data_IF_052678500473
#
_entry.id   IF_052678500473
#
_cell.length_a   1.000
_cell.length_b   1.000
_cell.length_c   1.000
_cell.angle_alpha   90.00
_cell.angle_beta   90.00
_cell.angle_gamma   90.00
#
_symmetry.space_group_name_H-M   'P 1'
#
loop_
_entity.id
_entity.type
_entity.pdbx_description
1 polymer ?
#
# COMPACT_ATOMS: atom_id res chain seq x y z
N UNK A 1 -24.27 22.22 19.01
CA UNK A 1 -24.04 20.96 19.37
C UNK A 1 -22.47 20.62 18.92
N UNK A 2 -21.77 20.80 20.18
CA UNK A 2 -20.26 20.55 19.05
C UNK A 2 -20.01 19.20 18.60
N UNK A 3 -19.55 18.73 17.38
CA UNK A 3 -20.19 17.90 16.66
C UNK A 3 -18.43 17.08 16.95
N UNK A 4 -18.04 17.48 18.07
CA UNK A 4 -16.41 16.90 18.89
C UNK A 4 -17.00 15.64 19.26
N UNK A 5 -18.35 15.07 19.86
CA UNK A 5 -18.31 14.05 20.89
C UNK A 5 -17.31 12.92 20.91
N UNK A 6 -17.83 12.38 19.19
CA UNK A 6 -17.10 10.93 18.99
C UNK A 6 -16.45 11.01 17.73
N UNK A 7 -15.19 10.15 17.71
CA UNK A 7 -14.28 9.71 16.81
C UNK A 7 -15.12 9.63 15.09
N UNK A 8 -15.00 10.00 14.10
CA UNK A 8 -14.92 9.82 12.95
C UNK A 8 -14.41 8.79 12.27
N UNK A 9 -15.03 7.68 11.09
CA UNK A 9 -13.84 7.20 10.79
C UNK A 9 -12.56 7.78 9.90
N UNK A 10 -12.17 8.78 9.67
CA UNK A 10 -10.75 9.06 9.42
C UNK A 10 -9.95 9.13 11.14
N UNK A 11 -10.35 9.23 11.73
CA UNK A 11 -9.85 8.97 13.24
C UNK A 11 -8.90 7.38 13.23
N UNK A 12 -9.86 6.35 12.60
CA UNK A 12 -9.59 5.46 12.63
C UNK A 12 -8.49 4.57 11.35
N UNK A 13 -7.70 5.63 10.51
CA UNK A 13 -6.43 5.40 9.30
C UNK A 13 -5.28 5.42 10.60
N UNK A 14 -4.55 4.12 10.61
CA UNK A 14 -3.77 3.99 10.72
C UNK A 14 -3.91 3.08 12.39
N UNK A 15 -2.77 3.65 12.97
CA UNK A 15 -2.18 2.60 14.43
C UNK A 15 -2.71 1.64 14.01
N UNK A 16 -2.21 0.86 12.92
CA UNK A 16 -2.78 -0.74 12.83
C UNK A 16 -1.99 -1.56 13.85
N UNK A 17 -2.40 -2.65 13.75
CA UNK A 17 -1.37 -3.18 14.69
C UNK A 17 -0.52 -4.40 14.01
N UNK A 18 0.23 -4.30 15.11
CA UNK A 18 1.95 -5.12 15.05
C UNK A 18 2.19 -6.34 15.76
N UNK A 19 1.64 -7.44 14.59
CA UNK A 19 1.54 -8.89 15.15
C UNK A 19 3.14 -10.06 14.88
N UNK A 20 3.17 -10.63 16.18
CA UNK A 20 4.49 -11.81 16.00
C UNK A 20 4.24 -13.37 15.12
N UNK A 21 4.99 -13.44 14.41
CA UNK A 21 4.74 -14.97 13.62
C UNK A 21 5.09 -15.67 14.84
N UNK A 22 4.30 -16.78 14.82
CA UNK A 22 4.78 -17.62 15.69
C UNK A 22 5.89 -19.40 14.60
N UNK A 23 5.06 -19.39 14.27
CA UNK A 23 5.39 -20.77 13.10
C UNK A 23 6.41 -20.89 12.33
N UNK A 24 6.36 -19.43 11.46
CA UNK A 24 6.78 -19.89 10.03
C UNK A 24 8.31 -19.32 10.28
N UNK A 25 9.06 -18.65 11.68
CA UNK A 25 9.90 -18.58 11.44
C UNK A 25 10.86 -19.29 12.08
N UNK A 26 12.03 -20.01 11.43
CA UNK A 26 12.62 -20.98 11.73
C UNK A 26 13.94 -20.82 12.68
N UNK A 27 14.05 -19.62 12.85
CA UNK A 27 15.15 -19.93 14.06
C UNK A 27 14.90 -18.70 15.14
N UNK A 28 16.25 -18.30 15.59
CA UNK A 28 15.90 -16.58 16.68
C UNK A 28 15.48 -15.92 16.10
N UNK A 29 15.24 -15.38 14.99
CA UNK A 29 14.73 -14.17 14.76
C UNK A 29 13.46 -14.28 14.95
N UNK A 30 13.57 -12.80 14.92
CA UNK A 30 11.27 -12.26 15.62
C UNK A 30 11.08 -11.76 13.92
N UNK A 31 10.02 -12.33 13.32
CA UNK A 31 9.02 -11.86 12.32
C UNK A 31 8.16 -10.78 13.07
N UNK A 32 7.87 -9.85 12.96
CA UNK A 32 6.64 -8.76 13.15
C UNK A 32 5.75 -8.54 11.96
N UNK A 33 4.79 -8.11 11.53
CA UNK A 33 3.48 -7.78 10.80
C UNK A 33 3.07 -7.09 11.22
N UNK A 34 2.94 -5.72 10.45
CA UNK A 34 1.96 -5.00 10.30
C UNK A 34 0.57 -4.49 9.52
N UNK A 35 -0.22 -4.69 9.84
CA UNK A 35 -1.37 -5.17 9.78
C UNK A 35 -2.29 -4.43 8.93
N UNK A 36 -2.03 -3.86 7.95
CA UNK A 36 -2.38 -2.67 7.07
C UNK A 36 -3.94 -2.81 6.60
N UNK A 37 -4.35 -4.36 6.64
CA UNK A 37 -5.59 -4.95 6.42
C UNK A 37 -6.66 -4.37 7.23
N UNK A 38 -6.49 -4.12 8.36
CA UNK A 38 -6.96 -2.92 9.74
C UNK A 38 -7.11 -1.81 9.70
N UNK A 39 -7.27 -0.85 8.30
CA UNK A 39 -7.35 0.34 7.72
C UNK A 39 -8.79 -0.08 7.41
N UNK A 40 -9.80 1.62 7.73
CA UNK A 40 -11.26 1.20 7.04
C UNK A 40 -11.61 0.73 6.08
N UNK A 41 -10.90 0.92 4.59
CA UNK A 41 -10.63 0.37 3.43
C UNK A 41 -9.96 -0.66 3.11
N UNK A 42 -9.23 -1.20 4.43
CA UNK A 42 -9.22 -2.70 4.32
C UNK A 42 -7.44 -2.89 3.64
N UNK A 43 -6.93 -1.93 3.58
CA UNK A 43 -5.29 -1.73 3.24
C UNK A 43 -4.60 -0.69 3.44
N UNK A 44 -3.14 -0.95 3.21
CA UNK A 44 -2.27 0.26 3.54
C UNK A 44 -2.38 1.46 2.24
N UNK A 45 -3.07 1.37 1.59
CA UNK A 45 -3.64 2.92 0.65
C UNK A 45 -4.39 3.99 1.61
N UNK A 46 -5.21 3.65 2.40
CA UNK A 46 -6.17 4.30 3.15
C UNK A 46 -4.89 5.74 4.16
N UNK A 47 -4.06 5.43 4.19
CA UNK A 47 -3.21 6.66 4.81
C UNK A 47 -2.89 7.38 3.57
N UNK A 48 -2.16 7.05 2.40
CA UNK A 48 -1.49 8.16 1.68
C UNK A 48 -3.05 8.55 0.56
N UNK A 49 -4.12 7.89 0.80
CA UNK A 49 -5.26 8.67 0.09
C UNK A 49 -5.73 9.66 1.22
N UNK A 50 -5.92 9.55 2.17
CA UNK A 50 -6.08 10.41 3.47
C UNK A 50 -5.06 11.75 3.58
N UNK A 51 -4.05 11.43 3.66
CA UNK A 51 -3.06 12.39 3.69
C UNK A 51 -2.53 13.54 2.08
N UNK A 52 -2.83 12.45 0.87
CA UNK A 52 -2.81 13.16 -0.17
C UNK A 52 -4.36 14.30 -0.39
N UNK A 53 -5.20 13.69 0.37
CA UNK A 53 -6.65 14.62 -0.03
C UNK A 53 -6.29 15.82 1.09
N UNK A 54 -6.41 15.25 2.27
CA UNK A 54 -5.87 16.98 3.62
C UNK A 54 -5.14 17.56 3.19
N UNK A 55 -3.79 17.40 2.68
CA UNK A 55 -2.85 18.35 2.47
C UNK A 55 -2.91 18.83 1.43
N UNK A 56 -4.11 18.50 0.12
CA UNK A 56 -3.99 19.14 -1.08
C UNK A 56 -5.47 20.60 -0.28
N UNK A 57 -6.35 20.23 0.30
CA UNK A 57 -7.34 21.07 1.17
C UNK A 57 -6.59 22.26 1.86
N UNK A 58 -5.51 21.84 2.89
CA UNK A 58 -4.92 22.57 3.68
C UNK A 58 -4.01 23.31 2.61
N UNK A 59 -3.55 23.42 1.59
CA UNK A 59 -2.91 24.29 0.90
C UNK A 59 -4.06 24.86 -0.04
N UNK A 60 -5.01 24.43 0.31
CA UNK A 60 -6.34 25.02 -0.69
C UNK A 60 -6.14 24.73 -2.35
N UNK A 61 -5.32 23.73 -2.49
CA UNK A 61 -4.98 23.27 -4.05
C UNK A 61 -7.10 22.77 -4.63
N UNK A 62 -7.81 22.26 -3.41
CA UNK A 62 -8.99 21.49 -3.67
C UNK A 62 -9.77 21.74 -2.51
N UNK A 63 -11.17 21.89 -2.63
CA UNK A 63 -12.38 21.92 -1.95
C UNK A 63 -13.64 21.27 -1.49
N UNK A 64 -14.50 20.86 -1.01
CA UNK A 64 -15.07 19.75 -0.63
C UNK A 64 -16.14 20.30 -1.98
N UNK A 65 -16.88 19.34 -2.43
CA UNK A 65 -17.19 19.49 -4.03
C UNK A 65 -16.93 19.62 -4.99
N UNK A 66 -15.63 19.62 -5.21
CA UNK A 66 -14.39 19.05 -6.00
C UNK A 66 -14.67 17.90 -6.66
N UNK A 67 -13.85 18.04 -7.74
CA UNK A 67 -13.72 16.60 -8.83
C UNK A 67 -12.50 16.07 -8.27
N UNK A 68 -11.75 14.79 -7.42
CA UNK A 68 -10.36 14.30 -7.95
C UNK A 68 -10.65 13.28 -9.21
N UNK A 69 -9.42 13.18 -9.53
CA UNK A 69 -9.58 11.87 -10.60
C UNK A 69 -8.28 11.29 -10.23
N UNK A 70 -7.94 10.36 -10.07
CA UNK A 70 -6.70 8.92 -10.33
C UNK A 70 -7.14 7.98 -11.47
N UNK A 71 -5.66 7.78 -12.07
CA UNK A 71 -5.80 6.49 -12.86
C UNK A 71 -5.18 5.39 -11.77
N UNK A 72 -6.01 4.67 -11.28
CA UNK A 72 -5.69 3.59 -10.83
C UNK A 72 -7.16 2.37 -10.41
N UNK A 73 -6.27 1.36 -10.47
CA UNK A 73 -7.56 -0.21 -10.26
C UNK A 73 -7.50 -1.02 -9.33
N UNK A 74 -6.73 -0.46 -8.10
CA UNK A 74 -6.26 -1.11 -6.91
C UNK A 74 -6.54 -0.61 -5.46
N UNK A 75 -5.86 -1.17 -4.64
CA UNK A 75 -6.41 -0.56 -3.45
C UNK A 75 -6.48 1.00 -3.35
N UNK A 76 -5.34 1.83 -4.29
CA UNK A 76 -5.73 3.08 -3.70
C UNK A 76 -6.79 4.11 -4.30
N UNK A 77 -7.60 3.30 -5.44
CA UNK A 77 -9.04 3.38 -5.73
C UNK A 77 -10.21 3.66 -5.10
N UNK A 78 -10.08 2.38 -3.95
CA UNK A 78 -11.06 1.64 -3.11
C UNK A 78 -10.40 3.02 -1.56
N UNK A 79 -9.51 3.29 -1.52
CA UNK A 79 -8.85 3.99 -0.53
C UNK A 79 -9.73 5.80 -1.15
N UNK A 80 -8.78 6.00 -2.08
CA UNK A 80 -9.71 7.27 -2.82
C UNK A 80 -10.63 7.49 -2.68
N UNK A 81 -11.71 6.22 -3.35
CA UNK A 81 -13.34 6.86 -3.54
C UNK A 81 -13.82 6.59 -1.93
N UNK A 82 -13.29 6.39 -0.71
CA UNK A 82 -13.88 5.72 0.66
C UNK A 82 -13.34 7.38 1.31
N UNK A 83 -12.22 7.70 0.99
CA UNK A 83 -12.05 9.51 1.52
C UNK A 83 -13.02 10.26 0.99
N UNK A 84 -12.85 10.34 -0.76
CA UNK A 84 -13.69 11.49 -1.04
C UNK A 84 -15.07 11.29 -0.66
N UNK A 85 -15.64 10.39 -0.29
CA UNK A 85 -17.08 9.77 -0.01
C UNK A 85 -17.10 10.41 1.43
N UNK A 86 -16.32 10.44 2.43
CA UNK A 86 -16.14 11.26 3.33
C UNK A 86 -16.16 12.26 3.95
N UNK A 87 -15.20 13.45 2.92
CA UNK A 87 -14.82 14.57 2.60
C UNK A 87 -16.11 15.78 1.52
N UNK A 88 -16.53 14.79 1.37
CA UNK A 88 -17.75 15.64 0.00
C UNK A 88 -17.18 15.61 -1.09
N UNK A 89 -16.19 15.06 -1.76
CA UNK A 89 -15.70 14.83 -3.14
C UNK A 89 -16.23 13.96 -3.81
N UNK A 90 -16.51 14.45 -5.21
CA UNK A 90 -16.91 13.57 -6.21
C UNK A 90 -15.35 13.13 -7.05
N UNK A 91 -15.74 11.45 -6.96
CA UNK A 91 -14.57 10.46 -7.57
C UNK A 91 -14.25 10.15 -8.47
N UNK A 92 -13.59 10.20 -9.60
CA UNK A 92 -13.15 9.93 -10.86
C UNK A 92 -12.42 9.11 -10.71
N UNK A 93 -12.49 7.25 -11.17
CA UNK A 93 -11.22 6.40 -11.35
C UNK A 93 -11.31 5.97 -13.07
N UNK A 94 -10.20 6.72 -13.39
CA UNK A 94 -9.75 5.64 -14.55
C UNK A 94 -8.83 4.42 -14.69
N UNK A 95 -9.23 3.49 -15.30
CA UNK A 95 -8.50 1.82 -15.12
C UNK A 95 -8.85 1.21 -16.31
N UNK A 96 -8.12 0.18 -16.70
CA UNK A 96 -8.23 -0.49 -17.44
C UNK A 96 -9.36 -1.65 -17.31
N UNK A 97 -10.31 -2.31 -17.95
CA UNK A 97 -11.63 -2.96 -18.16
C UNK A 97 -11.06 -4.37 -17.79
N UNK A 98 -10.25 -4.76 -17.61
CA UNK A 98 -10.02 -6.29 -17.30
C UNK A 98 -9.80 -6.17 -15.27
N UNK A 99 -10.29 -5.50 -14.62
CA UNK A 99 -10.55 -5.39 -13.50
C UNK A 99 -11.15 -6.45 -12.50
N UNK A 100 -10.84 -7.24 -11.36
CA UNK A 100 -11.84 -7.96 -10.52
C UNK A 100 -12.68 -7.54 -10.56
N UNK A 101 -13.95 -8.45 -10.51
CA UNK A 101 -15.39 -7.66 -9.91
C UNK A 101 -15.81 -7.15 -8.43
N UNK A 102 -15.05 -7.82 -7.45
CA UNK A 102 -14.58 -7.35 -6.35
C UNK A 102 -14.19 -5.65 -5.75
N UNK A 103 -13.54 -5.40 -7.19
CA UNK A 103 -12.22 -4.22 -6.84
C UNK A 103 -13.51 -2.74 -7.59
N UNK A 104 -13.98 -3.54 -8.51
CA UNK A 104 -15.12 -2.29 -9.23
C UNK A 104 -16.11 -2.12 -8.17
N UNK A 105 -16.93 -3.51 -7.85
CA UNK A 105 -18.29 -3.23 -7.13
C UNK A 105 -17.58 -2.12 -5.90
N UNK A 106 -16.80 -2.60 -4.96
CA UNK A 106 -16.39 -1.91 -3.93
C UNK A 106 -16.03 -0.19 -4.00
N UNK A 107 -15.58 0.11 -5.52
CA UNK A 107 -15.34 1.73 -5.45
C UNK A 107 -16.38 2.14 -6.13
N UNK A 108 -17.54 1.64 -6.88
CA UNK A 108 -18.94 1.62 -6.76
C UNK A 108 -19.68 2.06 -5.28
N UNK A 109 -19.56 0.89 -4.40
CA UNK A 109 -20.13 1.25 -2.95
C UNK A 109 -19.76 2.89 -2.36
N UNK A 110 -18.52 3.12 -2.80
CA UNK A 110 -18.52 4.60 -2.38
C UNK A 110 -18.81 5.57 -3.42
N UNK A 111 -19.56 5.40 -4.45
CA UNK A 111 -20.21 6.51 -5.14
C UNK A 111 -19.18 6.94 -6.29
N UNK A 112 -17.79 6.28 -6.44
CA UNK A 112 -17.08 6.57 -7.65
C UNK A 112 -17.58 6.43 -8.93
N UNK A 113 -17.29 7.36 -9.73
CA UNK A 113 -17.62 7.32 -11.16
C UNK A 113 -16.69 6.33 -11.62
N UNK A 114 -16.26 5.39 -12.64
CA UNK A 114 -15.48 4.66 -13.01
C UNK A 114 -15.63 4.90 -14.29
N UNK A 115 -14.42 5.18 -14.89
CA UNK A 115 -14.18 5.69 -16.79
C UNK A 115 -12.84 4.53 -17.08
N UNK A 116 -13.26 3.34 -18.04
CA UNK A 116 -12.58 2.37 -18.40
C UNK A 116 -11.73 2.55 -19.40
N UNK A 117 -10.82 2.51 -19.71
CA UNK A 117 -9.94 2.58 -21.12
C UNK A 117 -9.91 1.10 -21.56
N UNK A 118 -9.17 0.72 -22.29
CA UNK A 118 -8.78 -0.40 -22.96
C UNK A 118 -7.86 -1.17 -22.79
N UNK A 119 -7.75 -2.40 -22.41
CA UNK A 119 -6.95 -3.34 -22.10
C UNK A 119 -5.06 -2.85 -22.82
N UNK A 120 -5.36 -2.88 -24.54
CA UNK A 120 -4.64 -2.60 -24.98
C UNK A 120 -3.20 -1.34 -24.48
N UNK A 121 -4.73 -0.07 -24.00
CA UNK A 121 -4.01 1.15 -23.35
C UNK A 121 -3.29 0.87 -21.91
N UNK A 122 -4.04 0.11 -21.44
CA UNK A 122 -3.15 -0.23 -19.86
C UNK A 122 -3.15 0.62 -19.02
N UNK A 123 -2.18 0.26 -18.14
CA UNK A 123 -2.02 1.56 -16.91
C UNK A 123 -1.86 2.61 -17.46
N UNK A 124 -1.01 2.52 -18.70
CA UNK A 124 -0.35 4.24 -18.82
C UNK A 124 -1.62 4.72 -19.83
N UNK A 125 -1.94 4.41 -20.68
CA UNK A 125 -3.44 5.13 -21.41
C UNK A 125 -4.28 5.67 -20.44
N UNK A 126 -4.69 4.74 -19.21
CA UNK A 126 -5.15 5.53 -18.09
C UNK A 126 -4.88 6.74 -16.86
N UNK A 127 -3.35 6.62 -17.15
CA UNK A 127 -2.53 8.06 -17.05
C UNK A 127 -2.87 9.11 -17.82
N UNK A 128 -2.67 9.33 -18.89
CA UNK A 128 -2.50 9.60 -20.03
C UNK A 128 -4.10 10.54 -19.95
N UNK A 129 -5.01 9.60 -20.09
CA UNK A 129 -6.74 9.89 -19.74
C UNK A 129 -6.48 10.92 -18.73
N UNK A 130 -6.42 10.45 -17.68
CA UNK A 130 -6.40 10.98 -16.32
C UNK A 130 -5.47 12.46 -16.53
N UNK A 131 -4.30 12.84 -16.88
CA UNK A 131 -3.71 14.19 -17.48
C UNK A 131 -4.46 14.55 -18.25
N UNK A 132 -4.99 13.91 -19.24
CA UNK A 132 -6.04 15.00 -20.25
C UNK A 132 -7.26 15.35 -19.73
N UNK A 133 -7.88 15.08 -18.80
CA UNK A 133 -9.41 14.92 -17.91
C UNK A 133 -8.67 16.46 -17.26
N UNK A 134 -7.67 16.47 -16.68
CA UNK A 134 -7.10 17.64 -15.82
C UNK A 134 -6.84 19.10 -16.50
N UNK A 135 -6.32 18.28 -17.55
CA UNK A 135 -6.06 19.62 -18.67
C UNK A 135 -7.29 20.41 -19.37
N UNK A 136 -8.33 19.53 -19.56
CA UNK A 136 -9.45 19.90 -19.94
C UNK A 136 -10.51 20.73 -18.55
N UNK A 137 -10.05 20.58 -17.62
CA UNK A 137 -10.35 21.37 -16.38
C UNK A 137 -11.43 20.21 -15.64
N UNK A 138 -11.46 18.85 -16.11
CA UNK A 138 -12.73 18.46 -15.17
C UNK A 138 -12.33 17.34 -14.07
N UNK A 139 -11.45 18.16 -12.90
CA UNK A 139 -11.07 17.75 -11.68
C UNK A 139 -9.42 17.74 -11.89
N UNK A 140 -9.20 16.79 -10.49
CA UNK A 140 -7.58 17.60 -9.71
C UNK A 140 -7.17 15.99 -10.21
N UNK A 141 -5.54 16.04 -10.51
CA UNK A 141 -5.29 14.71 -10.42
C UNK A 141 -4.48 14.41 -9.08
N UNK A 142 -4.67 13.59 -8.36
CA UNK A 142 -3.81 13.41 -7.03
C UNK A 142 -2.34 12.98 -7.28
N UNK A 143 -2.04 12.28 -8.20
CA UNK A 143 -0.68 11.38 -9.12
C UNK A 143 0.16 10.55 -7.72
N UNK A 144 -0.25 9.50 -7.21
CA UNK A 144 -0.07 8.47 -6.12
C UNK A 144 1.36 8.37 -6.46
N UNK A 145 2.54 8.31 -8.02
CA UNK A 145 3.56 8.40 -8.09
C UNK A 145 4.23 8.87 -8.09
N UNK A 146 3.61 10.51 -7.54
CA UNK A 146 4.52 11.41 -7.72
C UNK A 146 4.59 12.75 -6.73
N UNK A 147 3.34 12.19 -6.01
CA UNK A 147 2.62 13.06 -4.69
C UNK A 147 3.59 12.67 -3.76
N UNK A 148 4.43 13.65 -3.28
CA UNK A 148 5.02 14.07 -1.85
C UNK A 148 4.28 13.33 -0.77
N UNK A 149 3.18 13.86 -0.82
CA UNK A 149 2.17 13.22 0.77
C UNK A 149 1.73 12.22 0.62
N UNK A 150 2.28 11.47 -0.36
CA UNK A 150 1.88 9.42 -0.29
C UNK A 150 2.88 8.77 1.02
N UNK A 151 4.72 9.16 0.55
CA UNK A 151 5.53 9.00 1.73
C UNK A 151 5.46 9.30 2.66
N UNK A 152 5.02 10.94 2.28
CA UNK A 152 4.58 11.57 3.80
C UNK A 152 3.66 11.22 4.79
N UNK A 153 3.20 10.73 4.50
CA UNK A 153 1.79 10.02 5.25
C UNK A 153 2.66 8.94 6.06
N UNK A 154 3.78 7.84 5.17
CA UNK A 154 4.54 6.80 6.25
C UNK A 154 5.29 7.42 6.82
N UNK A 155 5.90 8.46 6.72
CA UNK A 155 6.85 8.89 7.89
C UNK A 155 6.36 9.96 9.38
N UNK A 156 5.12 10.25 8.85
CA UNK A 156 4.12 10.98 10.03
C UNK A 156 3.72 9.96 10.24
N UNK A 157 3.25 8.57 10.26
CA UNK A 157 2.74 7.93 10.99
C UNK A 157 3.31 6.25 10.81
N UNK A 158 3.06 5.36 9.35
CA UNK A 158 3.71 3.98 10.09
C UNK A 158 5.25 3.86 10.67
N UNK A 159 6.36 5.14 10.41
CA UNK A 159 7.32 5.10 10.53
C UNK A 159 7.60 4.78 12.49
N UNK A 160 6.64 6.41 12.71
CA UNK A 160 6.41 6.25 14.04
C UNK A 160 5.83 4.86 14.91
N UNK A 161 4.43 4.26 14.50
CA UNK A 161 4.24 3.50 14.99
C UNK A 161 4.95 2.31 15.30
N UNK A 162 5.89 1.66 13.90
CA UNK A 162 6.46 0.76 13.75
C UNK A 162 7.95 0.96 14.88
N UNK A 163 8.65 2.12 15.03
CA UNK A 163 9.13 2.61 16.03
C UNK A 163 8.90 1.94 17.53
N UNK A 164 7.59 2.51 17.77
CA UNK A 164 6.77 2.77 19.29
C UNK A 164 6.78 1.48 19.43
N UNK A 165 5.93 0.89 18.56
CA UNK A 165 5.49 -0.90 18.95
C UNK A 165 6.64 -2.09 19.26
N UNK A 166 7.65 -1.40 18.39
CA UNK A 166 8.92 -2.46 18.68
C UNK A 166 9.96 -2.10 19.75
N UNK A 167 9.47 -0.57 20.06
CA UNK A 167 10.53 -0.30 21.43
C UNK A 167 11.68 0.04 20.88
N UNK A 168 11.73 0.92 19.59
CA UNK A 168 13.02 1.03 19.14
C UNK A 168 13.97 -0.40 18.84
N UNK A 169 13.69 -1.38 18.80
CA UNK A 169 13.92 -2.56 19.17
C UNK A 169 14.35 -3.26 17.32
N UNK A 170 13.44 -2.55 16.43
CA UNK A 170 13.55 -2.85 14.76
C UNK A 170 15.01 -3.00 14.01
N UNK A 171 15.22 -3.91 13.83
CA UNK A 171 16.80 -3.90 12.73
C UNK A 171 16.47 -3.91 11.37
N UNK A 172 15.27 -4.49 10.93
CA UNK A 172 15.06 -4.83 9.23
C UNK A 172 13.76 -4.18 9.53
N UNK A 173 13.29 -3.51 8.17
CA UNK A 173 11.92 -3.09 7.40
C UNK A 173 12.29 -3.83 6.28
N UNK A 174 10.65 -4.47 6.08
CA UNK A 174 11.03 -5.24 4.87
C UNK A 174 9.64 -4.96 4.18
N UNK A 175 9.05 -4.13 2.64
CA UNK A 175 8.60 -3.74 2.05
C UNK A 175 8.30 -4.29 0.78
N UNK A 176 7.33 -4.88 0.39
CA UNK A 176 6.64 -4.77 -1.04
C UNK A 176 6.78 -3.49 -1.60
N UNK A 177 6.91 -3.58 -2.96
CA UNK A 177 6.99 -2.22 -3.51
C UNK A 177 6.42 -2.00 -4.76
N UNK A 178 4.96 -0.91 -4.70
CA UNK A 178 4.09 -0.86 -5.21
C UNK A 178 4.49 0.94 -6.10
N UNK A 179 4.02 2.08 -5.66
CA UNK A 179 3.95 3.14 -5.38
C UNK A 179 5.55 3.88 -5.11
N UNK A 180 5.99 2.57 -3.90
CA UNK A 180 7.33 2.73 -3.21
C UNK A 180 7.21 4.10 -2.16
N UNK A 181 5.74 4.81 -1.86
CA UNK A 181 5.81 5.64 -0.68
C UNK A 181 5.99 4.87 0.95
N UNK A 182 5.30 3.24 0.79
CA UNK A 182 5.38 3.00 1.95
C UNK A 182 7.02 2.88 2.54
N UNK A 183 7.79 2.83 1.88
CA UNK A 183 9.12 2.38 1.44
C UNK A 183 10.03 3.36 2.09
N UNK A 184 9.72 4.85 1.55
CA UNK A 184 10.35 6.13 1.21
C UNK A 184 10.42 6.53 2.66
N UNK A 185 8.43 6.79 2.69
CA UNK A 185 8.47 7.05 4.44
C UNK A 185 8.62 6.68 5.58
N UNK A 186 8.50 5.37 5.59
CA UNK A 186 9.35 4.17 6.59
C UNK A 186 10.69 4.02 6.62
N UNK A 187 11.55 4.32 5.63
CA UNK A 187 12.78 4.18 5.54
C UNK A 187 13.71 5.57 6.20
N UNK A 188 13.02 6.70 5.77
CA UNK A 188 13.41 7.77 5.98
C UNK A 188 13.32 8.23 7.77
N UNK A 189 11.99 7.97 8.13
CA UNK A 189 11.53 7.98 9.71
C UNK A 189 12.86 6.83 10.16
N UNK A 190 13.19 5.92 10.21
CA UNK A 190 13.75 4.97 10.58
C UNK A 190 15.38 5.19 10.93
N UNK A 191 15.34 5.63 9.51
CA UNK A 191 17.05 5.70 9.58
C UNK A 191 17.50 7.31 10.32
N UNK A 192 16.30 7.95 10.48
CA UNK A 192 16.38 9.33 11.58
C UNK A 192 16.88 8.87 13.04
N UNK A 193 16.25 7.43 13.20
CA UNK A 193 16.17 7.09 14.71
C UNK A 193 17.11 5.67 14.67
N UNK A 194 17.41 5.31 14.12
CA UNK A 194 18.87 4.22 13.90
C UNK A 194 19.20 4.13 12.57
N UNK A 195 20.43 4.92 12.09
CA UNK A 195 20.78 4.65 10.51
C UNK A 195 21.37 3.41 10.28
N UNK A 196 20.89 2.34 11.40
CA UNK A 196 21.79 0.85 11.21
C UNK A 196 20.72 0.10 10.78
N UNK A 197 19.85 0.86 10.96
CA UNK A 197 18.32 -0.20 10.24
C UNK A 197 18.26 -0.43 9.11
N UNK A 198 18.02 -1.55 8.77
CA UNK A 198 18.34 -2.31 7.62
C UNK A 198 17.11 -1.87 6.47
N UNK A 199 16.89 -0.99 5.47
CA UNK A 199 15.59 -1.38 4.74
C UNK A 199 15.90 -1.84 3.65
N UNK A 200 14.33 -2.80 3.70
CA UNK A 200 14.69 -4.13 2.16
C UNK A 200 13.63 -4.03 1.53
N UNK A 201 13.54 -3.71 0.53
CA UNK A 201 12.76 -3.04 -0.43
C UNK A 201 12.30 -4.64 -1.54
N UNK A 202 10.97 -4.87 -1.60
CA UNK A 202 10.61 -6.58 -2.26
C UNK A 202 9.85 -6.01 -3.71
N UNK A 203 10.41 -7.01 -4.56
CA UNK A 203 10.40 -6.63 -6.09
C UNK A 203 9.85 -8.18 -6.77
N UNK A 204 8.84 -7.94 -7.62
CA UNK A 204 8.95 -9.26 -8.34
C UNK A 204 9.94 -9.43 -8.71
N UNK A 205 10.42 -10.60 -9.25
CA UNK A 205 11.12 -11.66 -10.07
C UNK A 205 10.51 -11.39 -11.74
N UNK A 206 11.50 -11.28 -12.86
CA UNK A 206 11.53 -10.72 -13.76
C UNK A 206 9.88 -11.77 -14.39
N UNK A 207 8.99 -11.63 -15.22
CA UNK A 207 7.53 -12.01 -15.27
C UNK A 207 6.58 -12.63 -14.34
N UNK A 208 7.16 -12.57 -13.26
CA UNK A 208 6.12 -12.80 -11.90
C UNK A 208 5.12 -11.64 -11.72
N UNK A 209 3.87 -12.02 -11.25
CA UNK A 209 2.78 -11.16 -11.33
C UNK A 209 2.15 -11.04 -10.00
N UNK A 210 2.73 -9.89 -9.67
CA UNK A 210 2.23 -10.32 -7.73
C UNK A 210 0.88 -8.78 -7.84
N UNK A 211 0.08 -9.11 -7.42
CA UNK A 211 -1.11 -7.97 -7.42
C UNK A 211 -0.58 -6.55 -6.40
N UNK A 212 -0.88 -5.82 -7.13
CA UNK A 212 -0.25 -4.72 -5.65
C UNK A 212 0.84 -4.04 -5.28
N UNK A 213 1.87 -4.89 -6.41
CA UNK A 213 3.65 -4.37 -6.56
C UNK A 213 3.43 -4.59 -8.08
N UNK A 214 5.28 -4.11 -8.33
CA UNK A 214 5.50 -4.50 -9.78
C UNK A 214 6.85 -5.00 -9.90
N UNK A 215 7.82 -4.91 -11.03
CA UNK A 215 8.76 -4.91 -11.16
C UNK A 215 8.83 -3.45 -11.88
N UNK A 216 9.65 -2.59 -11.44
CA UNK A 216 9.58 -1.41 -12.49
C UNK A 216 10.40 -1.60 -13.44
N UNK A 217 10.50 -0.83 -14.90
CA UNK A 217 11.52 -0.72 -15.13
C UNK A 217 11.71 0.90 -14.85
N UNK A 218 13.69 1.08 -15.26
CA UNK A 218 14.24 2.18 -14.73
C UNK A 218 13.66 3.33 -14.85
N UNK A 219 13.03 3.62 -16.44
CA UNK A 219 12.72 4.76 -17.08
C UNK A 219 11.13 5.34 -16.63
N UNK A 220 10.35 3.52 -15.78
CA UNK A 220 9.23 4.12 -15.02
C UNK A 220 9.27 4.15 -13.76
N UNK A 221 9.98 3.73 -13.14
CA UNK A 221 10.25 4.91 -11.51
C UNK A 221 9.59 5.50 -11.09
N UNK A 222 8.82 5.26 -9.93
CA UNK A 222 7.81 6.32 -9.36
C UNK A 222 8.73 7.52 -9.27
N UNK A 223 8.38 9.05 -8.99
CA UNK A 223 9.22 10.09 -8.79
C UNK A 223 9.40 10.21 -7.20
N UNK A 224 9.16 9.63 -6.61
CA UNK A 224 8.80 9.57 -4.99
C UNK A 224 9.69 8.72 -4.90
N UNK A 225 10.49 8.10 -5.53
CA UNK A 225 11.57 6.45 -5.21
C UNK A 225 12.89 7.59 -5.00
N UNK A 226 13.38 6.99 -4.06
CA UNK A 226 14.56 7.20 -4.00
C UNK A 226 16.00 5.82 -3.46
N UNK A 227 16.05 5.77 -4.40
CA UNK A 227 17.27 4.15 -3.94
C UNK A 227 18.23 4.39 -2.95
N UNK A 228 18.89 5.39 -2.64
CA UNK A 228 19.91 5.32 -1.41
C UNK A 228 18.92 5.72 0.06
N UNK A 229 17.86 4.88 -0.06
CA UNK A 229 16.87 4.69 0.83
C UNK A 229 16.46 3.13 1.21
N UNK A 230 16.93 2.57 0.29
CA UNK A 230 16.73 1.30 0.00
C UNK A 230 17.91 0.58 0.02
N UNK A 231 18.76 0.02 1.57
CA UNK A 231 19.56 -1.00 1.24
C UNK A 231 19.70 -2.32 0.75
N UNK A 232 19.06 -3.19 0.46
CA UNK A 232 19.17 -4.22 0.04
C UNK A 232 17.06 -4.52 -0.88
N UNK A 233 17.64 -4.47 -1.95
CA UNK A 233 16.26 -5.23 -2.84
C UNK A 233 16.61 -6.65 -2.93
N UNK A 234 15.35 -7.91 -3.15
CA UNK A 234 14.84 -8.86 -2.65
C UNK A 234 13.74 -9.25 -4.01
N UNK A 235 14.33 -10.00 -4.72
CA UNK A 235 13.01 -10.89 -5.46
C UNK A 235 12.59 -11.94 -5.07
N UNK A 236 10.90 -11.57 -5.40
CA UNK A 236 10.55 -12.78 -5.13
C UNK A 236 9.44 -13.21 -5.80
N UNK A 237 9.58 -14.36 -6.46
CA UNK A 237 8.40 -15.20 -7.05
C UNK A 237 7.57 -15.24 -7.00
N UNK A 238 6.17 -15.39 -8.24
CA UNK A 238 4.64 -15.48 -7.99
C UNK A 238 4.66 -16.32 -7.22
N UNK A 239 4.85 -17.64 -7.59
CA UNK A 239 4.52 -19.24 -6.97
C UNK A 239 4.88 -18.98 -4.82
N UNK A 240 5.76 -18.72 -4.80
CA UNK A 240 6.55 -18.44 -3.40
C UNK A 240 5.47 -17.64 -2.63
N UNK A 241 4.61 -16.18 -3.32
CA UNK A 241 4.32 -15.26 -2.96
C UNK A 241 2.82 -15.79 -2.52
N UNK A 242 2.27 -16.57 -3.56
CA UNK A 242 1.20 -17.24 -3.20
C UNK A 242 1.14 -18.37 -2.24
N UNK A 243 2.14 -19.07 -2.21
CA UNK A 243 2.66 -19.99 -1.07
C UNK A 243 2.42 -19.60 0.16
N UNK A 244 3.22 -18.55 0.37
CA UNK A 244 3.49 -17.51 1.98
C UNK A 244 2.00 -16.94 2.11
N UNK A 245 1.09 -16.90 1.42
CA UNK A 245 0.27 -16.09 1.47
C UNK A 245 -0.92 -17.31 2.23
N UNK A 246 -0.75 -18.27 1.50
CA UNK A 246 -1.94 -19.81 1.77
C UNK A 246 -1.48 -19.70 3.34
N UNK A 247 0.23 -20.19 3.73
CA UNK A 247 0.71 -20.64 4.87
C UNK A 247 0.67 -19.26 6.29
N UNK A 248 0.95 -18.01 5.84
CA UNK A 248 -0.04 -17.37 6.06
C UNK A 248 -1.45 -17.14 7.13
N UNK A 249 -1.86 -17.81 5.79
CA UNK A 249 -3.68 -17.88 7.03
C UNK A 249 -3.91 -19.00 7.29
N UNK A 250 -3.22 -20.64 6.90
CA UNK A 250 -3.32 -21.48 7.60
C UNK A 250 -2.12 -21.51 8.86
N UNK A 251 -1.59 -21.49 8.74
CA UNK A 251 -0.49 -21.75 9.88
C UNK A 251 -0.29 -20.44 11.00
N UNK A 252 -0.32 -19.08 10.58
CA UNK A 252 -0.79 -17.95 11.33
C UNK A 252 -2.09 -17.34 11.92
N UNK A 253 -3.02 -17.86 11.23
CA UNK A 253 -4.29 -17.13 11.36
C UNK A 253 -4.40 -15.84 10.36
N UNK A 254 -3.30 -15.36 9.73
CA UNK A 254 -3.33 -14.17 9.07
C UNK A 254 -3.66 -14.48 7.65
N UNK A 255 -4.70 -13.72 7.64
CA UNK A 255 -5.84 -13.45 5.88
C UNK A 255 -5.34 -12.81 5.25
N UNK A 256 -4.34 -12.88 4.22
CA UNK A 256 -3.86 -11.24 3.58
C UNK A 256 -3.53 -11.48 2.05
N UNK A 257 -3.41 -10.50 1.77
CA UNK A 257 -3.09 -10.34 -0.13
C UNK A 257 -2.04 -11.07 -0.41
N UNK A 258 -1.74 -11.60 -1.80
CA UNK A 258 -0.59 -11.90 -2.36
C UNK A 258 0.95 -11.14 -2.40
N UNK A 259 1.00 -9.76 -2.24
CA UNK A 259 1.97 -8.75 -1.96
C UNK A 259 2.86 -9.05 -0.53
N UNK A 260 1.49 -9.30 0.46
CA UNK A 260 1.91 -9.31 1.63
C UNK A 260 2.38 -10.70 1.76
N UNK A 261 2.26 -11.57 0.97
CA UNK A 261 2.45 -13.00 1.41
C UNK A 261 4.30 -12.85 0.56
N UNK A 262 4.41 -12.21 -0.36
CA UNK A 262 5.53 -11.79 -1.10
C UNK A 262 6.68 -11.27 0.13
N UNK A 263 6.01 -10.50 0.70
CA UNK A 263 6.93 -9.52 1.60
C UNK A 263 7.40 -10.10 2.43
N UNK A 264 6.49 -11.29 3.63
CA UNK A 264 6.96 -12.40 4.05
C UNK A 264 7.81 -13.20 3.71
N UNK A 265 7.75 -13.71 2.55
CA UNK A 265 8.66 -14.47 2.26
C UNK A 265 9.64 -13.90 1.98
N UNK A 266 10.15 -12.86 1.65
CA UNK A 266 11.18 -12.41 1.30
C UNK A 266 12.22 -12.21 2.84
N UNK A 267 11.30 -11.66 3.61
CA UNK A 267 11.35 -12.25 4.87
C UNK A 267 12.03 -13.07 5.94
N UNK A 268 11.04 -14.30 5.38
CA UNK A 268 11.88 -15.70 5.60
C UNK A 268 13.07 -16.11 4.70
N UNK A 269 12.71 -15.62 3.58
CA UNK A 269 15.10 -15.35 3.00
C UNK A 269 15.76 -14.60 3.58
N UNK A 270 15.40 -13.73 3.93
CA UNK A 270 16.55 -12.56 5.01
C UNK A 270 16.61 -13.26 6.49
N UNK A 271 15.66 -13.84 6.50
CA UNK A 271 16.10 -14.71 8.45
C UNK A 271 16.94 -15.79 8.13
N UNK A 272 17.19 -16.35 6.97
CA UNK A 272 18.24 -17.40 6.50
C UNK A 272 20.02 -16.04 6.58
N UNK A 273 20.28 -15.26 6.67
CA UNK A 273 21.28 -14.83 6.51
C UNK A 273 21.55 -13.86 7.80
N UNK A 274 20.35 -13.87 8.55
CA UNK A 274 20.41 -12.79 9.96
C UNK A 274 20.87 -13.52 11.27
N UNK A 275 21.03 -13.41 12.20
CA UNK A 275 20.64 -14.23 13.71
C UNK A 275 19.93 -13.06 14.50
N UNK A 276 19.53 -13.42 15.48
CA UNK A 276 18.77 -11.97 16.72
C UNK A 276 18.01 -11.32 16.03
N UNK A 277 17.78 -11.19 14.53
CA UNK A 277 17.11 -9.69 14.11
C UNK A 277 15.60 -9.92 14.29
N UNK A 278 15.04 -8.63 14.40
CA UNK A 278 13.67 -8.28 14.75
C UNK A 278 13.07 -7.54 14.07
N UNK A 279 12.85 -7.91 12.57
CA UNK A 279 12.27 -7.70 11.28
C UNK A 279 10.86 -7.69 11.65
N UNK A 280 10.38 -6.47 10.88
CA UNK A 280 9.22 -5.92 10.82
C UNK A 280 8.56 -6.37 8.70
N UNK A 281 7.62 -6.68 8.73
CA UNK A 281 6.85 -6.83 7.64
C UNK A 281 5.85 -6.10 7.35
N UNK A 282 5.62 -5.45 6.18
CA UNK A 282 4.01 -4.89 5.98
C UNK A 282 3.37 -6.19 5.17
N UNK A 283 1.63 -6.12 5.56
CA UNK A 283 0.77 -7.19 5.43
C UNK A 283 0.17 -5.87 5.08
N UNK A 284 -0.10 -5.81 3.62
CA UNK A 284 -0.90 -4.42 2.79
C UNK A 284 -1.82 -4.48 2.74
N UNK A 285 -3.16 -5.87 2.80
CA UNK A 285 -4.08 -5.90 2.69
C UNK A 285 -4.74 -7.03 3.10
N UNK A 286 -5.61 -7.47 3.13
CA UNK A 286 -6.85 -8.57 3.70
C UNK A 286 -6.70 -9.34 2.40
N UNK A 287 -7.27 -10.71 2.61
CA UNK A 287 -7.32 -11.68 1.71
C UNK A 287 -8.81 -11.69 1.07
N UNK A 288 -9.50 -10.68 1.43
CA UNK A 288 -11.14 -10.96 0.50
C UNK A 288 -11.19 -10.87 -0.64
N UNK A 289 -10.52 -9.96 -0.84
CA UNK A 289 -10.58 -9.28 -2.10
C UNK A 289 -9.53 -9.96 -3.92
N UNK A 290 -9.31 -11.43 -2.81
CA UNK A 290 -8.68 -12.59 -3.29
C UNK A 290 -8.99 -13.85 -3.78
N UNK A 291 -10.09 -13.47 -3.35
CA UNK A 291 -10.93 -15.09 -3.02
C UNK A 291 -11.49 -15.34 -4.37
N UNK A 292 -12.12 -14.31 -5.32
CA UNK A 292 -11.82 -14.81 -7.15
C UNK A 292 -10.93 -15.81 -8.14
N UNK A 293 -9.99 -15.19 -7.33
CA UNK A 293 -8.50 -14.83 -8.39
C UNK A 293 -7.92 -16.35 -8.01
N UNK A 294 -8.19 -17.54 -7.56
CA UNK A 294 -8.11 -18.29 -7.64
C UNK A 294 -6.88 -18.94 -6.16
N UNK A 295 -6.29 -18.07 -5.65
CA UNK A 295 -4.83 -18.26 -4.51
C UNK A 295 -5.75 -19.30 -3.54
N UNK A 296 -6.62 -18.94 -3.34
CA UNK A 296 -7.31 -19.67 -1.78
C UNK A 296 -8.02 -20.95 -1.91
N UNK A 297 -8.04 -21.38 -3.19
CA UNK A 297 -8.70 -22.50 -3.69
C UNK A 297 -8.04 -24.30 -2.88
N UNK A 298 -8.89 -24.84 -3.03
CA UNK A 298 -8.93 -26.00 -2.30
C UNK A 298 -7.63 -26.59 -1.52
#
# INVERSE_FOLDING_TARGET
MNSEEFPTLAHFVGNTPLVRLQRLVPNNNTILVKLEGNNPAGSVKDRPAMAMIQRAEARGDIKPGDTLIEATSGNTGIALAMVAAMKGYKMVLVMPDNMSKERWVSMKAYGAELISVSKQQSMEGARDLALQMEKDGKGVVLDQFNNQDNPNAHYETTGPEIWRDTQGKVTHFVSAMGTTGTIMGVSRYLKEQNSAIQIVGVQPEEGARIPGIRRWPKAYMPKIFDANRVDLTLDVGQQMAEDTTRRLASEEGIFCGISSGGAVAAALKLCKQVENAIIVSIICDRGDRYLSTGVFTD
#
